data_IF_985278926545
#
_entry.id   IF_985278926545
#
_cell.length_a   1.000
_cell.length_b   1.000
_cell.length_c   1.000
_cell.angle_alpha   90.00
_cell.angle_beta   90.00
_cell.angle_gamma   90.00
#
_symmetry.space_group_name_H-M   'P 1'
#
loop_
_entity.id
_entity.type
_entity.pdbx_description
1 polymer ?
#
# COMPACT_ATOMS: atom_id res chain seq x y z
N UNK A 1 -5.28 -11.31 -3.05
CA UNK A 1 -4.17 -10.02 -3.92
C UNK A 1 -4.89 -9.40 -5.15
N UNK A 2 -3.96 -8.31 -5.17
CA UNK A 2 -4.33 -7.03 -6.49
C UNK A 2 -4.28 -7.71 -7.83
N UNK A 3 -5.68 -7.62 -8.82
CA UNK A 3 -5.39 -7.75 -10.04
C UNK A 3 -4.31 -7.24 -10.42
N UNK A 4 -3.12 -6.61 -10.98
CA UNK A 4 -2.18 -5.70 -11.23
C UNK A 4 -0.86 -6.49 -10.46
N UNK A 5 -0.81 -7.13 -9.10
CA UNK A 5 -0.02 -7.71 -8.55
C UNK A 5 -0.25 -9.05 -9.46
N UNK A 6 -1.20 -10.14 -9.64
CA UNK A 6 -1.15 -11.17 -10.25
C UNK A 6 -0.84 -11.08 -11.52
N UNK A 7 -1.00 -10.11 -11.84
CA UNK A 7 -0.90 -10.01 -13.61
C UNK A 7 0.80 -9.72 -13.71
N UNK A 8 1.23 -9.36 -12.58
CA UNK A 8 2.61 -8.93 -12.65
C UNK A 8 3.95 -10.65 -12.07
N UNK A 9 2.87 -11.50 -10.92
CA UNK A 9 3.50 -12.48 -10.56
C UNK A 9 4.19 -12.01 -9.47
N UNK A 10 3.61 -10.99 -8.82
CA UNK A 10 4.14 -10.63 -7.77
C UNK A 10 3.70 -11.27 -6.47
N UNK A 11 3.77 -11.79 -6.07
CA UNK A 11 2.57 -12.49 -4.77
C UNK A 11 3.33 -12.07 -3.52
N UNK A 12 3.82 -11.23 -3.46
CA UNK A 12 4.21 -10.59 -1.92
C UNK A 12 3.83 -9.26 -1.46
N UNK A 13 2.57 -8.61 -2.01
CA UNK A 13 2.42 -7.25 -2.31
C UNK A 13 0.72 -7.14 -2.73
N UNK A 14 0.22 -5.97 -2.69
CA UNK A 14 -1.23 -5.87 -3.29
C UNK A 14 -2.19 -6.36 -2.54
N UNK A 15 -1.76 -6.73 -1.24
CA UNK A 15 -3.00 -6.63 0.33
C UNK A 15 -2.02 -6.68 1.34
N UNK A 16 -2.95 -5.88 2.41
CA UNK A 16 -2.20 -5.46 3.85
C UNK A 16 -2.69 -6.57 4.58
N UNK A 17 -1.30 -7.77 4.80
CA UNK A 17 -1.68 -8.91 5.42
C UNK A 17 -0.11 -8.82 6.17
N UNK A 18 -0.35 -9.79 7.31
CA UNK A 18 1.52 -10.38 7.87
C UNK A 18 1.66 -11.21 6.70
N UNK A 19 3.55 -11.55 6.94
CA UNK A 19 4.13 -12.00 5.54
C UNK A 19 4.11 -10.97 4.14
N UNK A 20 3.23 -10.14 4.22
CA UNK A 20 3.54 -9.17 2.58
C UNK A 20 4.31 -8.50 2.80
N UNK A 21 4.76 -7.86 1.91
CA UNK A 21 6.06 -6.04 1.47
C UNK A 21 5.39 -5.46 1.81
N UNK A 22 5.70 -4.65 2.93
CA UNK A 22 5.22 -3.45 3.98
C UNK A 22 4.93 -2.52 2.69
N UNK A 23 4.48 -1.92 1.48
CA UNK A 23 4.11 -0.64 0.70
C UNK A 23 2.75 -0.58 1.22
N UNK A 24 2.85 0.55 1.89
CA UNK A 24 1.49 0.80 2.50
C UNK A 24 1.65 2.77 2.61
N UNK A 25 0.29 3.08 2.10
CA UNK A 25 -0.16 4.73 2.02
C UNK A 25 -1.28 4.73 3.02
N UNK A 26 -0.70 5.44 3.98
CA UNK A 26 -1.80 5.90 5.13
C UNK A 26 -2.40 7.20 4.27
N UNK A 27 -4.37 7.13 4.05
CA UNK A 27 -4.83 8.21 3.87
C UNK A 27 -5.68 8.87 4.78
N UNK A 28 -6.08 10.30 4.83
CA UNK A 28 -6.91 10.42 5.99
C UNK A 28 -8.43 11.16 5.01
N UNK A 29 -9.37 11.10 5.09
CA UNK A 29 -10.68 11.78 4.82
C UNK A 29 -10.65 13.08 4.82
N UNK A 30 -10.88 14.23 4.35
CA UNK A 30 -10.89 15.66 3.68
C UNK A 30 -11.69 15.81 3.10
N UNK A 31 -12.78 16.80 3.47
CA UNK A 31 -13.83 17.30 2.84
C UNK A 31 -14.50 16.16 1.62
N UNK A 32 -14.74 14.78 1.49
CA UNK A 32 -15.03 13.70 1.11
C UNK A 32 -13.92 13.07 0.08
N UNK A 33 -12.51 13.94 0.33
CA UNK A 33 -11.45 13.57 -0.48
C UNK A 33 -10.43 12.58 0.17
N UNK A 34 -9.85 11.66 -0.69
CA UNK A 34 -8.74 11.04 0.10
C UNK A 34 -7.58 11.76 0.16
N UNK A 35 -6.70 12.06 1.41
CA UNK A 35 -5.35 12.85 1.01
C UNK A 35 -5.07 12.02 1.86
N UNK A 36 -3.05 11.70 1.00
CA UNK A 36 -2.15 10.50 1.59
C UNK A 36 -1.57 11.69 2.51
N UNK A 37 -1.05 10.80 3.50
CA UNK A 37 -0.54 11.48 5.03
C UNK A 37 0.38 11.06 4.53
N UNK A 38 1.12 9.52 4.71
CA UNK A 38 2.51 8.67 4.77
C UNK A 38 2.44 7.80 4.21
N UNK A 39 3.96 7.54 3.68
CA UNK A 39 3.89 6.57 2.19
C UNK A 39 5.32 5.51 2.74
N UNK A 40 5.09 4.15 3.07
CA UNK A 40 5.76 3.44 2.99
C UNK A 40 6.19 2.64 2.31
N UNK A 41 7.44 2.18 1.85
CA UNK A 41 8.13 1.19 0.89
C UNK A 41 9.08 0.27 1.41
N UNK A 42 8.22 -1.23 1.60
CA UNK A 42 8.89 -2.28 2.45
C UNK A 42 9.06 -1.83 3.96
N UNK A 43 8.50 -1.07 4.40
CA UNK A 43 8.54 -0.74 6.26
C UNK A 43 9.27 0.63 6.25
N UNK A 44 10.28 0.85 5.13
CA UNK A 44 10.96 2.16 5.60
C UNK A 44 9.63 3.64 4.96
N UNK A 45 9.53 4.69 5.86
CA UNK A 45 9.07 5.73 5.18
C UNK A 45 9.65 6.87 4.26
N UNK A 46 9.10 6.77 3.43
CA UNK A 46 9.59 7.59 2.24
C UNK A 46 8.92 9.07 2.14
N UNK A 47 7.37 8.75 2.44
CA UNK A 47 6.99 10.54 2.71
C UNK A 47 5.97 10.36 3.99
#
# INVERSE_FOLDING_TARGET
VSAQARATGLDDRGRIAPGLRADIVRVRMAQGVPVVREVWRAGTRVM
#
